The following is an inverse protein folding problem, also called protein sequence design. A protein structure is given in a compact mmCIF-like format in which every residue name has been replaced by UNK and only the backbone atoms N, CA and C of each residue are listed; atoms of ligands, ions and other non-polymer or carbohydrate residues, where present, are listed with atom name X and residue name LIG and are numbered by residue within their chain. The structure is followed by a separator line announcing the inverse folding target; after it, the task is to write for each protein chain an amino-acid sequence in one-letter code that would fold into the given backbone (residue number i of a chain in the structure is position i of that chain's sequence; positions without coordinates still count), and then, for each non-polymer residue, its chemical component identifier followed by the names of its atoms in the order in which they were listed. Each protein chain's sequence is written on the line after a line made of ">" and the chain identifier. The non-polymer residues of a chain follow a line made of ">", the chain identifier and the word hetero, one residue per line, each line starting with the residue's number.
data_IF_022015947080
#
_entry.id   IF_022015947080
#
_cell.length_a   1.000
_cell.length_b   1.000
_cell.length_c   1.000
_cell.angle_alpha   90.00
_cell.angle_beta   90.00
_cell.angle_gamma   90.00
#
_symmetry.space_group_name_H-M   'P 1'
#
loop_
_entity.id
_entity.type
_entity.pdbx_description
1 polymer ?
#
# COMPACT_ATOMS: atom_id res chain seq x y z
N UNK A 1 17.24 25.59 -8.60
CA UNK A 1 17.01 23.98 -8.48
C UNK A 1 17.40 23.64 -7.23
N UNK A 2 16.44 23.16 -6.19
CA UNK A 2 16.62 22.79 -5.00
C UNK A 2 16.81 21.12 -5.65
N UNK A 3 17.84 20.60 -5.35
CA UNK A 3 18.57 19.18 -5.39
C UNK A 3 17.72 18.61 -3.82
N UNK A 4 16.81 18.01 -3.51
CA UNK A 4 16.08 17.47 -2.32
C UNK A 4 17.27 16.30 -2.29
N UNK A 5 18.39 16.73 -0.82
CA UNK A 5 20.06 15.33 -1.47
C UNK A 5 19.48 14.39 -0.74
N UNK A 6 18.15 14.08 -0.01
CA UNK A 6 17.62 12.74 0.32
C UNK A 6 16.70 11.96 -0.99
N UNK A 7 16.73 12.23 -2.05
CA UNK A 7 15.78 11.36 -3.03
C UNK A 7 16.61 10.02 -3.40
N UNK A 8 16.19 8.77 -2.72
CA UNK A 8 16.69 7.66 -2.71
C UNK A 8 16.29 7.33 -4.15
N UNK A 9 17.04 6.35 -4.71
CA UNK A 9 16.75 6.08 -6.55
C UNK A 9 15.39 5.11 -6.52
N UNK A 10 14.51 5.61 -7.32
CA UNK A 10 13.31 4.42 -7.08
C UNK A 10 13.17 4.49 -8.28
N UNK A 11 12.72 2.71 -8.84
CA UNK A 11 12.17 2.82 -10.33
C UNK A 11 10.85 3.45 -10.36
N UNK A 12 10.33 3.44 -11.96
CA UNK A 12 8.94 3.65 -12.29
C UNK A 12 7.66 3.31 -11.31
N UNK A 13 6.86 4.65 -11.59
CA UNK A 13 5.88 4.20 -10.29
C UNK A 13 4.93 3.08 -10.35
N UNK A 14 4.92 2.18 -11.85
CA UNK A 14 4.33 0.97 -12.19
C UNK A 14 5.32 0.16 -11.60
N UNK A 15 6.57 0.01 -11.60
CA UNK A 15 6.96 -0.82 -11.01
C UNK A 15 7.01 -1.56 -9.59
N UNK A 16 7.46 0.06 -8.63
CA UNK A 16 7.04 0.27 -7.08
C UNK A 16 6.00 0.23 -6.80
N UNK A 17 4.42 -0.02 -7.43
CA UNK A 17 3.53 -0.06 -6.89
C UNK A 17 3.06 -1.79 -6.99
N UNK A 18 3.82 -2.18 -7.96
CA UNK A 18 3.61 -3.66 -7.79
C UNK A 18 4.63 -4.71 -7.04
N UNK A 19 5.20 -3.83 -6.24
CA UNK A 19 6.09 -4.24 -5.38
C UNK A 19 5.82 -4.30 -3.93
N UNK A 20 4.95 -2.99 -3.97
CA UNK A 20 4.60 -2.41 -2.66
C UNK A 20 3.15 -2.73 -2.57
N UNK A 21 2.53 -2.89 -3.15
CA UNK A 21 0.84 -3.00 -3.10
C UNK A 21 0.45 -4.69 -2.89
N UNK A 22 0.56 -5.23 -2.43
CA UNK A 22 0.25 -6.76 -1.98
C UNK A 22 -1.08 -7.24 -2.19
N UNK A 23 -1.23 -7.60 -3.64
CA UNK A 23 -3.07 -8.58 -3.35
C UNK A 23 -3.35 -9.74 -2.56
N UNK A 24 -4.38 -9.61 -1.99
CA UNK A 24 -4.65 -10.76 -0.99
C UNK A 24 -5.10 -11.88 -2.38
N UNK A 25 -4.87 -12.99 -1.50
CA UNK A 25 -5.49 -14.41 -2.25
C UNK A 25 -6.43 -14.94 -1.69
N UNK A 26 -7.05 -15.28 -2.82
CA UNK A 26 -8.55 -15.81 -2.48
C UNK A 26 -8.83 -16.87 -1.70
N UNK A 27 -7.31 -17.61 -1.91
CA UNK A 27 -7.51 -19.25 -1.06
C UNK A 27 -6.23 -19.17 -0.21
N UNK A 28 -5.54 -17.86 0.67
CA UNK A 28 -4.46 -18.43 1.33
C UNK A 28 -3.92 -19.62 1.79
N UNK A 29 -4.95 -20.54 2.49
CA UNK A 29 -4.68 -22.05 2.53
C UNK A 29 -4.96 -23.38 1.92
N UNK A 30 -4.83 -22.43 0.59
CA UNK A 30 -5.04 -23.52 -0.20
C UNK A 30 -6.51 -23.80 -0.87
N UNK A 31 -6.72 -24.42 -2.18
CA UNK A 31 -8.10 -25.10 -2.50
C UNK A 31 -9.12 -26.02 -1.81
N UNK A 32 -10.39 -25.76 -1.67
CA UNK A 32 -11.16 -26.53 -0.52
C UNK A 32 -10.79 -28.18 -0.36
N UNK A 33 -10.31 -28.43 0.91
CA UNK A 33 -9.73 -29.29 1.27
C UNK A 33 -8.57 -29.69 1.28
N UNK A 34 -7.97 -28.66 0.97
CA UNK A 34 -6.37 -29.16 1.30
C UNK A 34 -5.61 -28.84 2.63
N UNK A 35 -4.74 -29.83 2.91
CA UNK A 35 -4.23 -29.82 4.39
C UNK A 35 -3.50 -28.56 4.86
N UNK A 36 -3.38 -28.07 3.48
CA UNK A 36 -2.06 -26.32 4.00
C UNK A 36 -3.13 -25.65 5.01
N UNK A 37 -2.39 -24.95 6.08
CA UNK A 37 -3.10 -24.09 6.62
C UNK A 37 -3.91 -24.75 7.64
N UNK A 38 -3.91 -26.16 7.82
CA UNK A 38 -5.11 -26.54 8.66
C UNK A 38 -5.02 -26.32 10.25
N UNK A 39 -3.91 -25.89 11.05
CA UNK A 39 -3.43 -25.76 11.80
C UNK A 39 -2.98 -24.16 12.15
N UNK A 40 -2.53 -23.80 11.46
CA UNK A 40 -1.83 -22.25 11.26
C UNK A 40 -2.89 -21.28 10.92
N UNK A 41 -2.67 -20.02 11.47
CA UNK A 41 -3.67 -18.63 11.06
C UNK A 41 -2.95 -18.49 9.98
N UNK A 42 -3.92 -17.73 8.77
CA UNK A 42 -3.93 -17.79 7.80
C UNK A 42 -2.65 -16.04 8.08
N UNK A 43 -1.84 -15.63 7.37
CA UNK A 43 -1.01 -14.84 7.00
C UNK A 43 -1.07 -13.83 5.56
N UNK A 44 -0.99 -13.18 5.74
CA UNK A 44 -0.98 -12.20 4.27
C UNK A 44 0.05 -12.23 3.62
N UNK A 45 1.12 -12.72 4.12
CA UNK A 45 2.46 -12.61 3.81
C UNK A 45 3.45 -13.87 3.76
N UNK A 46 3.67 -14.58 2.78
CA UNK A 46 5.00 -15.96 3.19
C UNK A 46 6.30 -15.53 3.67
N UNK A 47 6.57 -13.80 3.28
CA UNK A 47 8.19 -12.95 3.80
C UNK A 47 7.65 -12.20 4.51
N UNK A 48 8.34 -11.68 5.22
CA UNK A 48 8.60 -10.05 6.17
C UNK A 48 7.80 -9.33 5.09
N UNK A 49 7.07 -7.85 6.07
CA UNK A 49 6.73 -6.81 5.61
C UNK A 49 7.90 -5.79 5.38
N UNK A 50 7.94 -5.21 4.45
CA UNK A 50 9.19 -4.48 4.04
C UNK A 50 8.54 -3.35 4.07
N UNK A 51 9.41 -1.82 4.41
CA UNK A 51 9.05 -0.92 4.81
C UNK A 51 8.41 -0.31 3.24
N UNK A 52 7.30 0.58 3.42
CA UNK A 52 6.09 0.91 2.26
C UNK A 52 5.27 -0.14 1.87
N UNK A 53 5.39 -1.28 2.01
CA UNK A 53 4.80 -2.33 2.00
C UNK A 53 3.06 -2.33 2.38
N UNK A 54 1.78 -1.99 1.62
CA UNK A 54 0.73 -2.79 2.03
C UNK A 54 -0.11 -3.44 1.36
N UNK A 55 -1.66 -3.70 1.83
CA UNK A 55 -2.34 -4.20 1.15
C UNK A 55 -3.33 -3.71 0.18
N UNK A 56 -4.09 -3.67 -0.89
CA UNK A 56 -4.99 -3.45 -1.54
C UNK A 56 -6.22 -3.48 -0.38
N UNK A 57 -7.01 -2.22 -0.14
CA UNK A 57 -7.60 -1.73 0.46
C UNK A 57 -9.22 -1.33 -0.99
N UNK A 58 -10.35 -1.46 -0.75
CA UNK A 58 -11.60 -1.51 -1.63
C UNK A 58 -12.05 0.03 -0.96
N UNK A 59 -11.25 0.25 0.24
CA UNK A 59 -11.69 2.01 0.69
C UNK A 59 -10.63 2.64 0.92
N UNK A 60 -9.75 2.52 0.46
CA UNK A 60 -8.79 3.79 0.19
C UNK A 60 -8.69 4.84 -1.56
N UNK A 61 -7.95 5.77 -1.11
CA UNK A 61 -8.02 6.36 -2.40
C UNK A 61 -6.80 6.14 -3.32
N UNK A 62 -7.12 5.70 -4.89
CA UNK A 62 -6.50 4.89 -5.45
C UNK A 62 -5.31 6.03 -5.98
N UNK A 63 -5.05 7.47 -5.84
CA UNK A 63 -4.30 8.15 -6.29
C UNK A 63 -4.12 8.86 -5.16
N UNK A 64 -3.48 8.27 -3.62
CA UNK A 64 -3.42 9.16 -2.28
C UNK A 64 -2.50 10.63 -2.61
N UNK A 65 -0.65 10.60 -3.73
CA UNK A 65 -0.63 11.86 -3.76
C UNK A 65 -1.61 12.87 -4.07
N UNK A 66 -3.19 12.60 -4.80
CA UNK A 66 -3.51 13.66 -5.36
C UNK A 66 -5.05 14.11 -4.28
N UNK A 67 -5.30 13.01 -3.12
CA UNK A 67 -5.84 12.96 -1.98
C UNK A 67 -5.53 13.82 -0.62
N UNK A 68 -4.25 14.00 -0.81
CA UNK A 68 -3.38 14.43 0.62
C UNK A 68 -3.86 15.63 1.00
N UNK A 69 -4.23 15.93 1.96
CA UNK A 69 -5.57 16.98 3.08
C UNK A 69 -6.68 17.07 2.34
N UNK A 70 -7.06 16.35 1.58
CA UNK A 70 -8.83 16.15 0.96
C UNK A 70 -9.10 15.25 1.74
N UNK A 71 -10.03 15.47 2.79
CA UNK A 71 -10.91 14.42 3.80
C UNK A 71 -12.30 14.30 3.00
N UNK A 72 -12.79 13.12 3.42
CA UNK A 72 -13.84 13.27 2.58
C UNK A 72 -15.04 13.69 3.53
N UNK A 73 -16.41 14.35 2.75
CA UNK A 73 -17.39 15.31 3.35
C UNK A 73 -18.49 14.32 3.78
N UNK A 74 -18.34 12.81 3.51
CA UNK A 74 -19.47 12.51 4.24
C UNK A 74 -19.30 12.29 5.40
N UNK A 75 -20.65 12.04 6.11
CA UNK A 75 -20.62 12.00 7.58
C UNK A 75 -20.30 10.26 7.80
N UNK A 76 -19.53 10.54 9.43
CA UNK A 76 -18.98 9.29 9.33
C UNK A 76 -17.79 8.54 8.54
N UNK A 77 -17.42 9.31 7.58
CA UNK A 77 -16.21 9.44 6.53
C UNK A 77 -15.03 8.94 7.85
N UNK A 78 -14.43 7.39 7.49
CA UNK A 78 -12.67 6.69 7.56
C UNK A 78 -11.85 8.14 7.62
N UNK A 79 -11.21 8.23 8.36
CA UNK A 79 -9.54 8.86 8.15
C UNK A 79 -8.84 8.35 6.76
N UNK A 80 -8.43 9.73 6.44
CA UNK A 80 -7.72 9.52 4.97
C UNK A 80 -6.28 8.71 5.12
N UNK A 81 -6.05 8.69 6.68
CA UNK A 81 -4.69 8.20 6.72
C UNK A 81 -3.60 8.55 6.25
N UNK A 82 -3.45 10.24 6.09
CA UNK A 82 -2.26 11.14 5.61
C UNK A 82 -1.18 11.49 6.38
N UNK A 83 0.12 11.55 5.58
CA UNK A 83 1.06 11.62 6.10
C UNK A 83 1.20 13.34 6.56
N UNK A 84 0.98 13.65 7.89
CA UNK A 84 1.23 15.55 8.07
C UNK A 84 2.44 15.93 7.76
N UNK A 85 3.91 15.29 7.66
CA UNK A 85 5.22 15.55 7.67
C UNK A 85 5.11 15.45 6.41
N UNK A 86 4.74 14.57 5.05
CA UNK A 86 4.83 14.46 3.92
C UNK A 86 3.43 14.86 2.44
N UNK A 87 4.01 15.73 1.71
CA UNK A 87 3.08 16.00 1.03
C UNK A 87 3.13 14.83 0.04
N UNK A 88 4.44 14.20 -0.58
CA UNK A 88 4.16 13.18 -1.11
C UNK A 88 4.80 12.03 -0.32
N UNK A 89 4.72 10.83 -1.38
CA UNK A 89 5.55 9.78 -0.76
C UNK A 89 5.97 8.98 -2.64
N UNK A 90 6.90 7.99 -1.95
CA UNK A 90 7.65 7.72 -3.23
C UNK A 90 6.87 6.45 -3.55
N UNK A 91 7.19 5.84 -4.82
CA UNK A 91 7.77 6.24 -6.34
C UNK A 91 6.58 7.38 -6.93
N UNK A 92 5.61 8.53 -6.15
CA UNK A 92 5.26 9.33 -6.90
C UNK A 92 5.58 10.84 -7.01
N UNK A 93 6.61 11.06 -6.13
CA UNK A 93 7.38 12.19 -6.61
C UNK A 93 8.29 12.30 -7.40
N UNK A 94 7.92 13.36 -8.52
CA UNK A 94 8.51 13.76 -9.92
C UNK A 94 7.30 13.23 -11.03
N UNK A 95 6.28 12.30 -10.62
CA UNK A 95 5.39 12.46 -11.37
C UNK A 95 4.36 13.14 -12.25
#
# INVERSE_FOLDING_TARGET
>A
MFTDENVQYTDVSNAETKKNYVIPEEMPEGAYGAPRGEYTQVENKSTPWKEGQRSYSAFNYEFKSMHENKPRKAPDAHPTHDDPERETQQPYENS
#
